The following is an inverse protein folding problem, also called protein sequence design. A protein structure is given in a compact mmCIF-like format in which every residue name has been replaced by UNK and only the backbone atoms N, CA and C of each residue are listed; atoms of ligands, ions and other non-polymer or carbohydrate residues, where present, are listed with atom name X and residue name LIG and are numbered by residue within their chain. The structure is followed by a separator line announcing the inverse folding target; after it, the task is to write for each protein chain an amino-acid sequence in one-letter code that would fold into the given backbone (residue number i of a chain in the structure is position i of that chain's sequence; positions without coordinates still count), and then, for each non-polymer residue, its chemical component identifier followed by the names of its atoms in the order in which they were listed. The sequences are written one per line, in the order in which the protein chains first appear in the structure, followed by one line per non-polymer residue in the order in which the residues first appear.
data_IF_037937236631
#
_entry.id   IF_037937236631
#
_cell.length_a   1.000
_cell.length_b   1.000
_cell.length_c   1.000
_cell.angle_alpha   90.00
_cell.angle_beta   90.00
_cell.angle_gamma   90.00
#
_symmetry.space_group_name_H-M   'P 1'
#
loop_
_entity.id
_entity.type
_entity.pdbx_description
1 polymer ?
#
# COMPACT_ATOMS: atom_id res chain seq x y z
N UNK A 1 10.03 15.51 -18.57
CA UNK A 1 9.47 15.41 -19.53
C UNK A 1 8.24 14.37 -19.21
N UNK A 2 8.54 12.77 -18.14
CA UNK A 2 7.66 12.04 -17.79
C UNK A 2 6.91 12.63 -16.10
N UNK A 3 7.50 13.77 -15.77
CA UNK A 3 6.62 14.20 -14.24
C UNK A 3 5.72 15.48 -15.05
N UNK A 4 5.81 16.23 -16.76
CA UNK A 4 4.62 16.71 -17.19
C UNK A 4 3.85 15.76 -17.58
N UNK A 5 3.66 15.12 -18.37
CA UNK A 5 2.53 14.24 -18.55
C UNK A 5 1.96 13.33 -17.75
N UNK A 6 2.69 13.37 -16.49
CA UNK A 6 1.77 12.49 -15.41
C UNK A 6 0.94 13.33 -14.31
N UNK A 7 1.35 14.42 -15.18
CA UNK A 7 0.60 15.92 -14.17
C UNK A 7 -0.32 16.19 -14.83
N UNK A 8 -0.42 15.85 -16.57
CA UNK A 8 -1.39 16.49 -17.19
C UNK A 8 -2.64 15.36 -17.41
N UNK A 9 -2.25 13.90 -17.25
CA UNK A 9 -3.50 12.40 -17.09
C UNK A 9 -3.78 13.18 -15.54
N UNK A 10 -3.14 13.43 -14.87
CA UNK A 10 -3.99 14.01 -13.20
C UNK A 10 -4.84 14.73 -13.30
N UNK A 11 -4.18 15.61 -14.00
CA UNK A 11 -5.52 16.92 -13.95
C UNK A 11 -6.99 16.72 -14.55
N UNK A 12 -6.67 16.23 -15.46
CA UNK A 12 -7.89 15.53 -16.86
C UNK A 12 -8.90 14.58 -15.57
N UNK A 13 -8.01 13.49 -15.18
CA UNK A 13 -8.51 12.66 -15.05
C UNK A 13 -9.52 12.94 -13.36
N UNK A 14 -8.54 13.75 -12.88
CA UNK A 14 -9.32 14.46 -11.45
C UNK A 14 -10.65 15.23 -11.63
N UNK A 15 -10.82 16.18 -13.26
CA UNK A 15 -11.97 16.85 -13.60
C UNK A 15 -13.10 15.97 -14.55
N UNK A 16 -13.21 14.94 -14.91
CA UNK A 16 -13.64 13.99 -15.24
C UNK A 16 -14.27 13.26 -14.19
N UNK A 17 -13.38 12.31 -13.29
CA UNK A 17 -13.77 11.60 -12.45
C UNK A 17 -14.40 12.34 -11.20
N UNK A 18 -13.66 13.40 -10.68
CA UNK A 18 -14.62 14.45 -9.50
C UNK A 18 -15.87 14.68 -9.47
N UNK A 19 -16.38 14.49 -11.03
CA UNK A 19 -17.72 14.72 -11.90
C UNK A 19 -18.40 13.38 -11.68
N UNK A 20 -17.90 12.26 -11.76
CA UNK A 20 -18.70 10.82 -12.02
C UNK A 20 -18.76 10.21 -10.49
N UNK A 21 -17.41 10.40 -9.77
CA UNK A 21 -17.68 9.90 -8.27
C UNK A 21 -18.80 11.02 -7.38
N UNK A 22 -18.70 12.13 -7.88
CA UNK A 22 -19.83 13.18 -6.81
C UNK A 22 -21.68 12.80 -7.43
N UNK A 23 -21.65 12.49 -8.79
CA UNK A 23 -22.51 11.83 -9.04
C UNK A 23 -22.83 10.58 -8.69
N UNK A 24 -22.40 9.64 -8.22
CA UNK A 24 -22.34 8.16 -8.23
C UNK A 24 -22.53 8.00 -6.44
N UNK A 25 -22.18 8.54 -5.89
CA UNK A 25 -21.49 8.75 -4.74
C UNK A 25 -21.78 9.66 -3.22
N UNK A 26 -23.31 9.56 -2.63
CA UNK A 26 -23.78 10.53 -2.23
C UNK A 26 -22.89 11.14 -1.20
N UNK A 27 -22.85 12.37 -0.67
CA UNK A 27 -22.07 13.67 0.39
C UNK A 27 -22.27 12.96 1.66
N UNK A 28 -22.55 11.75 1.87
CA UNK A 28 -22.55 11.24 3.15
C UNK A 28 -21.84 10.12 3.67
N UNK A 29 -21.27 9.63 2.48
CA UNK A 29 -20.21 8.54 2.29
C UNK A 29 -18.94 8.79 2.78
N UNK A 30 -18.12 8.74 3.60
CA UNK A 30 -16.74 9.17 4.06
C UNK A 30 -15.84 8.03 3.60
N UNK A 31 -14.38 8.21 3.13
CA UNK A 31 -13.58 7.63 2.94
C UNK A 31 -13.14 6.33 3.95
N UNK A 32 -13.27 6.88 5.42
CA UNK A 32 -13.08 6.43 6.53
C UNK A 32 -14.41 4.81 6.59
N UNK A 33 -15.58 4.89 5.62
CA UNK A 33 -16.16 3.87 5.91
C UNK A 33 -16.25 2.89 4.81
N UNK A 34 -15.52 3.66 3.65
CA UNK A 34 -14.85 2.51 2.16
C UNK A 34 -13.62 1.44 2.90
N UNK A 35 -12.53 2.29 3.95
CA UNK A 35 -11.85 2.09 4.66
C UNK A 35 -12.20 0.59 5.39
N UNK A 36 -13.27 0.60 5.96
CA UNK A 36 -13.81 0.04 7.62
C UNK A 36 -14.39 -1.34 6.43
N UNK A 37 -15.23 -0.93 5.53
CA UNK A 37 -15.32 -2.28 4.39
C UNK A 37 -14.77 -2.82 3.96
N UNK A 38 -13.84 -2.28 3.55
CA UNK A 38 -12.56 -3.20 3.19
C UNK A 38 -12.24 -4.11 4.48
N UNK A 39 -11.94 -3.74 5.57
CA UNK A 39 -11.17 -4.74 6.83
C UNK A 39 -12.45 -5.82 6.71
N UNK A 40 -13.73 -5.14 7.24
CA UNK A 40 -15.14 -6.13 7.21
C UNK A 40 -14.69 -7.25 5.90
N UNK A 41 -14.91 -6.78 4.60
CA UNK A 41 -14.16 -7.99 3.65
C UNK A 41 -13.43 -8.78 3.71
N UNK A 42 -11.97 -7.97 4.41
CA UNK A 42 -10.57 -9.10 4.64
C UNK A 42 -11.09 -10.40 5.41
N UNK A 43 -12.20 -9.80 6.44
CA UNK A 43 -12.59 -10.79 7.40
C UNK A 43 -12.98 -11.36 7.57
N UNK A 44 -14.35 -11.12 6.28
CA UNK A 44 -15.26 -11.78 5.62
C UNK A 44 -14.11 -13.12 5.13
N UNK A 45 -13.17 -12.56 4.27
CA UNK A 45 -12.65 -13.31 3.36
C UNK A 45 -12.06 -14.86 3.85
N UNK A 46 -11.53 -14.47 5.50
CA UNK A 46 -11.08 -15.18 6.56
C UNK A 46 -11.55 -15.86 7.00
N UNK A 47 -13.22 -15.27 7.64
CA UNK A 47 -14.48 -16.28 7.83
C UNK A 47 -14.59 -17.89 6.72
N UNK A 48 -14.40 -17.07 5.83
CA UNK A 48 -14.81 -18.34 4.35
C UNK A 48 -13.56 -19.36 4.56
N UNK A 49 -12.26 -18.75 4.40
CA UNK A 49 -11.09 -19.65 4.20
C UNK A 49 -11.43 -21.13 6.15
N UNK A 50 -11.89 -20.24 7.11
CA UNK A 50 -12.05 -21.30 8.22
C UNK A 50 -13.11 -22.22 8.39
N UNK A 51 -14.13 -21.85 7.45
CA UNK A 51 -15.38 -22.60 6.97
C UNK A 51 -15.07 -23.62 5.92
N UNK A 52 -14.17 -23.57 5.22
CA UNK A 52 -13.17 -24.19 3.80
C UNK A 52 -14.20 -24.00 3.21
N UNK A 53 -15.00 -22.84 2.88
CA UNK A 53 -15.73 -22.47 1.15
C UNK A 53 -14.49 -22.32 0.23
N UNK A 54 -14.97 -22.76 -1.54
CA UNK A 54 -13.63 -23.17 -2.26
C UNK A 54 -13.21 -21.53 -2.34
N UNK A 55 -11.75 -21.84 -2.78
CA UNK A 55 -11.13 -20.86 -2.77
C UNK A 55 -11.71 -19.62 -4.14
N UNK A 56 -12.34 -19.90 -4.91
CA UNK A 56 -13.13 -18.91 -5.53
C UNK A 56 -13.64 -18.16 -5.30
N UNK A 57 -14.79 -18.42 -4.23
CA UNK A 57 -15.49 -17.67 -3.19
C UNK A 57 -14.41 -16.45 -2.72
N UNK A 58 -13.67 -17.12 -1.94
CA UNK A 58 -12.79 -15.89 -1.50
C UNK A 58 -11.60 -15.16 -1.68
N UNK A 59 -11.77 -15.40 -3.29
CA UNK A 59 -10.50 -15.04 -4.16
C UNK A 59 -11.12 -14.01 -4.86
N UNK A 60 -12.66 -13.77 -5.00
CA UNK A 60 -13.77 -13.36 -5.69
C UNK A 60 -14.01 -11.94 -4.46
N UNK A 61 -14.19 -12.56 -3.20
CA UNK A 61 -14.42 -11.02 -2.17
C UNK A 61 -13.32 -10.59 -2.13
N UNK A 62 -12.16 -11.17 -2.07
CA UNK A 62 -10.90 -10.35 -2.08
C UNK A 62 -10.33 -9.67 -3.28
N UNK A 63 -11.00 -9.72 -4.41
CA UNK A 63 -10.87 -8.63 -5.86
C UNK A 63 -11.79 -7.90 -5.58
N UNK A 64 -13.10 -8.34 -4.76
CA UNK A 64 -13.93 -6.79 -4.58
C UNK A 64 -13.43 -6.16 -3.59
N UNK A 65 -12.84 -6.23 -2.37
CA UNK A 65 -11.82 -6.00 -1.24
C UNK A 65 -10.87 -5.20 -2.26
N UNK A 66 -10.08 -5.01 -2.60
CA UNK A 66 -8.88 -4.82 -3.79
C UNK A 66 -9.48 -3.76 -4.69
N UNK A 67 -10.86 -3.83 -5.20
CA UNK A 67 -11.29 -3.09 -6.86
C UNK A 67 -11.81 -1.43 -5.06
N UNK A 68 -12.28 -2.25 -4.10
CA UNK A 68 -12.51 -0.71 -2.95
C UNK A 68 -11.77 0.27 -2.54
N UNK A 69 -10.42 -0.15 -3.00
CA UNK A 69 -8.93 1.00 -2.32
C UNK A 69 -8.59 1.90 -3.66
N UNK A 70 -9.03 1.21 -4.83
CA UNK A 70 -8.68 2.10 -6.00
C UNK A 70 -9.92 3.02 -6.02
N UNK A 71 -11.11 2.74 -5.31
CA UNK A 71 -12.42 3.75 -5.37
C UNK A 71 -12.45 4.72 -4.30
N UNK A 72 -11.84 4.31 -3.01
CA UNK A 72 -11.66 4.66 -1.70
C UNK A 72 -9.97 5.86 -2.08
N UNK A 73 -9.28 5.94 -2.81
CA UNK A 73 -8.71 6.84 -3.42
C UNK A 73 -8.25 7.56 -4.10
N UNK A 74 -9.57 7.68 -4.94
CA UNK A 74 -10.19 7.90 -5.98
C UNK A 74 -10.87 9.08 -5.45
N UNK A 75 -11.72 8.88 -4.56
CA UNK A 75 -13.06 9.71 -3.76
C UNK A 75 -12.07 10.78 -2.50
N UNK A 76 -11.28 9.95 -2.09
CA UNK A 76 -10.66 11.21 -1.21
C UNK A 76 -10.02 12.47 -1.57
N UNK A 77 -9.46 11.90 -3.20
CA UNK A 77 -8.74 13.43 -3.34
C UNK A 77 -9.85 14.03 -4.55
N UNK A 78 -10.83 13.11 -4.91
CA UNK A 78 -12.12 14.50 -5.58
C UNK A 78 -12.84 15.17 -4.41
N UNK A 79 -12.57 14.77 -3.04
CA UNK A 79 -13.12 15.71 -2.21
C UNK A 79 -12.48 16.57 -1.64
N UNK A 80 -11.01 16.31 -1.11
CA UNK A 80 -10.24 16.73 -0.50
C UNK A 80 -10.11 16.49 0.78
N UNK A 81 -10.63 15.67 1.03
CA UNK A 81 -11.25 14.81 2.57
C UNK A 81 -10.25 13.93 3.26
N UNK A 82 -8.86 14.00 2.90
CA UNK A 82 -7.92 13.63 3.60
C UNK A 82 -8.14 13.59 4.89
N UNK A 83 -8.38 12.41 5.97
CA UNK A 83 -8.18 12.45 7.29
C UNK A 83 -6.64 11.81 7.91
N UNK A 84 -6.22 12.32 9.04
CA UNK A 84 -5.31 11.62 9.27
C UNK A 84 -5.30 10.52 9.76
N UNK A 85 -6.46 10.34 10.44
CA UNK A 85 -6.91 8.84 10.75
C UNK A 85 -7.48 8.09 9.81
N UNK A 86 -7.72 8.34 9.10
CA UNK A 86 -8.23 7.88 7.39
C UNK A 86 -7.31 7.25 6.40
N UNK A 87 -5.92 7.90 6.54
CA UNK A 87 -4.79 7.78 5.99
C UNK A 87 -3.79 6.37 6.82
N UNK A 88 -4.48 6.48 7.92
CA UNK A 88 -3.63 4.90 8.64
C UNK A 88 -4.63 3.85 8.49
N UNK A 89 -5.64 4.36 8.93
CA UNK A 89 -6.96 2.71 8.52
C UNK A 89 -6.27 2.25 6.90
N UNK A 90 -6.27 3.42 5.71
CA UNK A 90 -6.03 2.99 4.77
C UNK A 90 -4.59 2.13 4.44
N UNK A 91 -3.51 3.07 4.84
CA UNK A 91 -1.70 1.94 4.93
C UNK A 91 -2.32 0.97 5.54
N UNK A 92 -2.82 0.57 6.95
CA UNK A 92 -3.24 -0.68 7.95
C UNK A 92 -4.07 -1.96 7.09
N UNK A 93 -5.40 -1.57 5.85
CA UNK A 93 -5.90 -1.53 5.08
C UNK A 93 -5.18 -2.58 4.10
N UNK A 94 -4.25 -1.83 3.71
CA UNK A 94 -3.64 -2.68 2.30
C UNK A 94 -2.43 -3.64 3.03
N UNK A 95 -1.93 -3.90 3.88
CA UNK A 95 -1.17 -4.89 4.62
C UNK A 95 -1.83 -6.11 5.05
N UNK A 96 -3.23 -5.23 5.23
CA UNK A 96 -3.84 -6.87 5.62
C UNK A 96 -4.95 -7.71 4.59
N UNK A 97 -4.78 -6.72 3.73
CA UNK A 97 -5.12 -7.55 2.03
C UNK A 97 -4.15 -8.16 1.64
N UNK A 98 -2.78 -7.57 1.27
CA UNK A 98 -1.38 -8.18 0.81
C UNK A 98 -1.17 -9.12 1.69
N UNK A 99 -1.26 -8.85 2.90
CA UNK A 99 -0.79 -10.39 4.10
C UNK A 99 -1.86 -11.75 3.71
N UNK A 100 -2.97 -11.32 3.67
CA UNK A 100 -4.39 -12.57 3.62
C UNK A 100 -3.63 -12.88 2.17
N UNK A 101 -3.48 -12.04 1.33
CA UNK A 101 -3.62 -13.08 -0.21
C UNK A 101 -2.37 -13.99 -0.08
N UNK A 102 -0.93 -13.24 1.04
CA UNK A 102 -0.10 -14.22 1.19
C UNK A 102 0.15 -15.30 1.61
N UNK A 103 -0.87 -15.43 2.58
CA UNK A 103 -1.74 -16.38 3.21
C UNK A 103 -1.91 -17.18 2.85
N UNK A 104 -3.29 -17.20 1.54
CA UNK A 104 -3.83 -17.71 1.13
C UNK A 104 -3.33 -18.38 0.03
N UNK A 105 -2.29 -17.79 -0.93
CA UNK A 105 -1.07 -18.38 -1.90
C UNK A 105 -0.73 -19.54 -1.01
N UNK A 106 -0.05 -19.22 -0.06
CA UNK A 106 0.51 -20.26 0.37
C UNK A 106 -0.62 -21.39 0.75
N UNK A 107 -1.51 -21.30 1.69
CA UNK A 107 -2.20 -22.86 1.98
C UNK A 107 -2.61 -23.28 0.54
N UNK A 108 -2.89 -22.43 -0.14
CA UNK A 108 -3.40 -23.33 -1.40
C UNK A 108 -2.15 -23.36 -2.46
N UNK A 109 -0.88 -23.70 -1.94
CA UNK A 109 0.08 -24.94 -2.29
C UNK A 109 0.74 -23.97 -3.53
N UNK A 110 -0.11 -22.25 -3.93
CA UNK A 110 0.05 -21.64 -5.55
C UNK A 110 1.59 -21.24 -5.11
N UNK A 111 2.05 -20.49 -4.05
CA UNK A 111 3.25 -20.26 -3.80
C UNK A 111 4.48 -20.98 -3.43
N UNK A 112 5.31 -20.72 -3.26
CA UNK A 112 6.59 -21.71 -2.34
C UNK A 112 6.94 -20.40 -1.06
N UNK A 113 6.81 -21.36 -0.16
CA UNK A 113 7.92 -20.65 1.27
C UNK A 113 8.75 -19.45 0.75
N UNK A 114 9.85 -19.71 0.05
CA UNK A 114 10.51 -18.93 -0.14
C UNK A 114 10.48 -17.54 -0.79
N UNK A 115 9.60 -17.65 -2.18
CA UNK A 115 9.08 -16.57 -2.40
C UNK A 115 8.85 -15.24 -1.84
N UNK A 116 7.48 -16.13 -1.00
CA UNK A 116 7.06 -15.31 0.18
C UNK A 116 8.09 -15.09 1.40
N UNK A 117 8.83 -15.09 1.80
CA UNK A 117 9.87 -15.02 2.78
C UNK A 117 10.52 -13.44 2.09
N UNK A 118 10.82 -14.00 0.45
CA UNK A 118 11.58 -12.50 -0.48
C UNK A 118 10.77 -11.62 -0.50
N UNK A 119 9.30 -11.46 -0.71
CA UNK A 119 8.55 -10.41 -0.43
C UNK A 119 7.85 -9.88 0.47
N UNK A 120 8.06 -10.21 1.62
CA UNK A 120 7.92 -9.78 3.33
C UNK A 120 9.16 -8.59 3.44
N UNK A 121 10.49 -9.53 3.31
CA UNK A 121 11.49 -9.25 3.81
C UNK A 121 11.99 -7.99 3.39
N UNK A 122 11.72 -7.18 1.89
CA UNK A 122 12.07 -5.93 1.77
C UNK A 122 10.62 -4.78 2.10
N UNK A 123 9.77 -5.48 2.38
CA UNK A 123 8.14 -4.47 3.34
C UNK A 123 9.09 -3.97 4.93
N UNK A 124 9.60 -5.38 5.14
CA UNK A 124 9.87 -5.36 6.66
C UNK A 124 11.35 -4.17 6.41
N UNK A 125 12.02 -4.48 5.63
CA UNK A 125 13.48 -3.54 5.75
C UNK A 125 13.09 -1.85 5.47
N UNK A 126 12.31 -1.95 4.17
CA UNK A 126 11.52 0.00 4.33
C UNK A 126 10.54 0.45 5.57
N UNK A 127 10.12 -0.47 5.95
CA UNK A 127 9.61 -0.19 7.43
C UNK A 127 10.13 0.34 8.44
N UNK A 128 11.60 -0.14 8.55
CA UNK A 128 12.44 0.01 9.52
C UNK A 128 13.57 1.15 9.24
N UNK A 129 13.43 0.73 8.04
CA UNK A 129 14.30 2.30 7.52
C UNK A 129 13.66 3.72 7.76
N UNK A 130 12.20 3.76 7.51
CA UNK A 130 11.24 4.70 7.32
C UNK A 130 11.32 5.22 9.19
N UNK A 131 10.84 4.29 10.05
CA UNK A 131 11.02 4.19 11.36
C UNK A 131 12.34 4.99 11.92
N UNK A 132 13.36 4.80 11.75
CA UNK A 132 14.69 5.48 11.64
C UNK A 132 15.02 7.03 11.23
N UNK A 133 14.18 6.87 10.33
CA UNK A 133 14.09 8.44 9.44
C UNK A 133 13.15 9.19 10.38
N UNK A 134 11.89 8.25 10.36
CA UNK A 134 10.95 9.11 11.40
C UNK A 134 11.37 9.73 12.98
N UNK A 135 12.19 8.59 13.67
CA UNK A 135 12.74 8.45 14.84
C UNK A 135 13.43 10.39 14.87
N UNK A 136 14.13 10.46 13.88
CA UNK A 136 14.89 12.01 13.91
C UNK A 136 14.33 12.71 13.77
N UNK A 137 13.00 13.05 13.34
CA UNK A 137 12.43 13.89 12.99
C UNK A 137 11.30 14.70 14.62
N UNK A 138 11.98 15.32 14.83
CA UNK A 138 11.86 16.43 16.22
C UNK A 138 10.28 16.77 16.39
N UNK A 139 9.17 15.96 16.52
CA UNK A 139 7.41 16.14 15.96
C UNK A 139 7.40 16.81 17.05
N UNK A 140 6.74 18.11 17.57
CA UNK A 140 6.05 18.54 18.61
C UNK A 140 4.82 18.23 19.55
N UNK A 141 4.36 17.12 18.76
CA UNK A 141 3.06 16.44 18.47
C UNK A 141 3.25 14.82 18.85
N UNK A 142 3.12 14.66 19.95
CA UNK A 142 2.72 13.25 20.55
C UNK A 142 1.69 12.44 19.40
N UNK A 143 0.87 12.78 18.58
CA UNK A 143 -0.12 12.37 17.59
C UNK A 143 0.56 12.12 16.49
N UNK A 144 1.08 13.62 15.90
CA UNK A 144 1.85 13.42 14.67
C UNK A 144 2.92 12.57 14.94
N UNK A 145 3.95 12.34 15.99
CA UNK A 145 5.18 10.95 16.28
C UNK A 145 4.82 10.08 15.81
N UNK A 146 3.38 9.36 16.39
CA UNK A 146 2.95 8.27 16.11
C UNK A 146 2.36 8.41 15.19
N UNK A 147 1.37 8.93 14.57
CA UNK A 147 1.92 8.89 12.63
C UNK A 147 2.75 8.72 12.13
N UNK A 148 3.68 9.43 12.05
CA UNK A 148 4.70 9.41 11.34
C UNK A 148 5.90 8.47 11.32
N UNK A 149 6.03 7.80 12.77
CA UNK A 149 6.06 6.46 13.34
C UNK A 149 5.57 5.57 12.28
N UNK A 150 3.84 5.41 12.09
CA UNK A 150 3.28 4.17 11.95
C UNK A 150 2.99 4.29 10.31
N UNK A 151 3.58 5.45 9.41
CA UNK A 151 3.06 5.48 8.32
C UNK A 151 4.56 5.86 7.55
N UNK A 152 5.92 5.60 8.16
CA UNK A 152 7.16 6.44 7.51
C UNK A 152 6.88 7.82 7.58
N UNK A 153 8.23 8.45 7.37
CA UNK A 153 8.32 10.40 6.61
C UNK A 153 8.12 9.70 5.24
N UNK A 154 8.72 8.60 4.58
CA UNK A 154 8.48 8.73 3.06
C UNK A 154 7.14 9.15 2.16
N UNK A 155 6.28 8.47 2.82
CA UNK A 155 4.85 8.60 2.36
C UNK A 155 3.98 9.98 2.54
N UNK A 156 4.69 11.23 3.22
CA UNK A 156 4.97 12.74 2.75
C UNK A 156 5.23 12.85 1.63
N UNK A 157 5.26 12.01 0.51
CA UNK A 157 5.08 12.44 -0.85
C UNK A 157 4.71 11.35 -1.09
N UNK A 158 3.39 10.43 -1.86
CA UNK A 158 3.03 9.59 -2.42
C UNK A 158 3.85 9.28 -3.40
N UNK A 159 5.27 8.44 -3.81
CA UNK A 159 5.68 8.42 -5.33
C UNK A 159 4.93 7.69 -5.51
N UNK A 160 4.38 7.08 -7.10
CA UNK A 160 3.76 6.68 -7.86
C UNK A 160 3.82 5.18 -8.15
N UNK A 161 5.25 5.30 -8.05
CA UNK A 161 6.06 4.19 -8.11
C UNK A 161 5.64 3.25 -7.00
N UNK A 162 5.54 3.42 -5.67
CA UNK A 162 4.82 2.72 -4.45
C UNK A 162 3.60 2.65 -4.68
N UNK A 163 2.75 2.87 -5.48
CA UNK A 163 1.27 2.65 -5.77
C UNK A 163 1.24 1.71 -6.66
N UNK A 164 2.29 1.95 -7.76
CA UNK A 164 2.06 0.94 -8.81
C UNK A 164 2.64 -0.43 -8.41
N UNK A 165 3.22 -0.49 -7.55
CA UNK A 165 4.35 -1.75 -6.52
C UNK A 165 2.86 -2.24 -6.05
N UNK A 166 2.33 -1.86 -5.45
CA UNK A 166 1.33 -2.30 -4.29
C UNK A 166 0.17 -2.84 -5.26
N UNK A 167 -0.69 -2.02 -6.27
CA UNK A 167 -1.31 -2.75 -7.69
C UNK A 167 -0.85 -3.82 -7.58
N UNK A 168 0.43 -3.47 -8.66
CA UNK A 168 1.10 -4.95 -9.11
C UNK A 168 1.47 -5.94 -8.35
N UNK A 169 1.14 -6.02 -7.35
CA UNK A 169 1.81 -6.86 -5.97
C UNK A 169 0.24 -7.47 -5.74
N UNK A 170 -0.83 -6.99 -6.17
CA UNK A 170 -2.00 -7.31 -5.81
C UNK A 170 -3.05 -8.39 -7.34
N UNK A 171 -2.65 -7.57 -8.36
CA UNK A 171 -2.85 -7.77 -9.17
C UNK A 171 -1.78 -9.25 -9.82
N UNK A 172 -0.67 -9.34 -9.43
CA UNK A 172 0.01 -10.51 -9.20
C UNK A 172 -0.57 -12.08 -8.26
N UNK A 173 -1.17 -11.41 -7.27
CA UNK A 173 -1.76 -12.62 -6.26
C UNK A 173 -3.50 -13.07 -7.14
N UNK A 174 -3.55 -11.61 -7.15
CA UNK A 174 -5.01 -11.86 -7.88
C UNK A 174 -4.61 -13.00 -9.36
N UNK A 175 -4.53 -12.94 -10.10
CA UNK A 175 -3.85 -13.53 -10.84
C UNK A 175 -3.62 -14.93 -10.81
N UNK A 176 -2.92 -15.15 -9.74
CA UNK A 176 -2.32 -16.35 -9.22
C UNK A 176 -3.43 -17.04 -8.94
N UNK A 177 -4.10 -16.54 -7.57
CA UNK A 177 -5.32 -17.32 -7.31
C UNK A 177 -6.29 -17.31 -8.07
N UNK A 178 -7.05 -16.75 -9.42
CA UNK A 178 -7.34 -16.62 -10.26
C UNK A 178 -7.01 -17.71 -11.15
N UNK A 179 -5.77 -18.12 -11.26
CA UNK A 179 -5.20 -19.28 -12.25
C UNK A 179 -5.85 -20.34 -11.67
N UNK A 180 -5.49 -20.90 -10.55
CA UNK A 180 -5.75 -22.13 -9.58
C UNK A 180 -7.15 -22.50 -9.37
N UNK A 181 -8.29 -21.36 -9.98
CA UNK A 181 -9.65 -21.29 -9.92
C UNK A 181 -9.86 -22.07 -11.34
N UNK A 182 -9.34 -21.37 -12.63
CA UNK A 182 -9.81 -21.95 -13.65
C UNK A 182 -8.69 -23.02 -14.40
N UNK A 183 -7.78 -23.34 -13.59
CA UNK A 183 -7.12 -23.98 -14.41
C UNK A 183 -6.32 -23.76 -15.17
N UNK A 184 -5.85 -22.13 -15.62
CA UNK A 184 -5.25 -22.04 -16.85
C UNK A 184 -3.75 -21.70 -16.49
N UNK A 185 -3.02 -22.83 -16.87
CA UNK A 185 -1.42 -22.54 -16.94
C UNK A 185 -0.69 -21.75 -17.38
N UNK A 186 -0.74 -20.73 -18.42
CA UNK A 186 -0.45 -19.57 -19.01
C UNK A 186 -0.93 -18.37 -18.42
N UNK A 187 -1.94 -18.02 -17.37
CA UNK A 187 -2.21 -17.24 -16.22
C UNK A 187 -1.30 -17.38 -14.96
N UNK A 188 -0.89 -18.42 -14.69
CA UNK A 188 0.09 -18.71 -13.50
C UNK A 188 1.28 -18.34 -13.84
N UNK A 189 1.78 -18.91 -15.04
CA UNK A 189 3.44 -18.50 -15.47
C UNK A 189 3.95 -16.87 -15.57
N UNK A 190 2.63 -15.91 -16.10
CA UNK A 190 2.31 -14.46 -16.41
C UNK A 190 2.00 -14.02 -14.65
N UNK A 191 1.56 -14.39 -13.75
CA UNK A 191 1.52 -13.94 -12.45
C UNK A 191 2.92 -14.20 -11.52
N UNK A 192 3.47 -15.32 -11.94
CA UNK A 192 4.85 -16.14 -10.95
C UNK A 192 5.62 -14.52 -12.14
N UNK A 193 5.69 -14.86 -12.80
CA UNK A 193 7.01 -13.44 -13.39
C UNK A 193 6.29 -12.16 -12.90
N UNK A 194 5.39 -11.53 -12.71
CA UNK A 194 4.99 -10.37 -12.44
C UNK A 194 5.38 -10.44 -10.37
N UNK A 195 4.84 -11.10 -10.38
CA UNK A 195 5.42 -11.42 -9.20
C UNK A 195 7.29 -11.19 -8.93
N UNK A 196 7.80 -11.87 -9.61
CA UNK A 196 9.25 -11.75 -9.24
C UNK A 196 10.04 -10.56 -9.84
N UNK A 197 9.06 -9.67 -10.58
CA UNK A 197 9.85 -8.33 -11.30
C UNK A 197 9.38 -8.07 -9.97
N UNK A 198 8.36 -7.42 -9.05
CA UNK A 198 7.61 -6.75 -8.30
C UNK A 198 8.99 -7.24 -7.29
N UNK A 199 9.35 -8.58 -6.36
CA UNK A 199 10.19 -9.01 -5.81
C UNK A 199 11.46 -7.99 -5.45
N UNK A 200 11.96 -8.09 -7.48
CA UNK A 200 13.25 -7.23 -7.58
C UNK A 200 13.17 -5.90 -7.23
N UNK A 201 12.09 -4.80 -7.50
CA UNK A 201 11.57 -3.63 -7.74
C UNK A 201 11.87 -3.38 -6.18
N UNK A 202 11.12 -4.22 -5.41
CA UNK A 202 10.85 -4.46 -4.14
C UNK A 202 12.47 -4.10 -3.10
N UNK A 203 13.06 -5.08 -3.80
CA UNK A 203 14.84 -4.99 -3.06
C UNK A 203 15.88 -3.78 -3.72
N UNK A 204 15.10 -3.44 -4.93
CA UNK A 204 15.42 -1.94 -5.28
C UNK A 204 15.18 -0.94 -4.59
N UNK A 205 14.25 -0.91 -4.08
CA UNK A 205 14.06 0.44 -3.33
C UNK A 205 14.45 0.22 -1.72
N UNK A 206 14.23 -0.73 -1.28
CA UNK A 206 14.70 -1.45 0.36
C UNK A 206 15.92 -0.94 0.11
N UNK A 207 16.89 -1.66 -0.90
CA UNK A 207 18.96 -1.27 -0.53
C UNK A 207 18.55 0.52 -0.95
N UNK A 208 18.16 1.10 -1.75
CA UNK A 208 18.24 2.62 -1.99
C UNK A 208 18.03 3.53 -0.72
N UNK A 209 16.92 2.93 -0.19
CA UNK A 209 16.57 3.42 1.44
C UNK A 209 17.49 2.84 2.08
N UNK A 210 18.39 1.78 2.62
CA UNK A 210 19.40 1.93 3.21
C UNK A 210 20.70 2.36 2.77
N UNK A 211 20.93 2.81 1.88
CA UNK A 211 22.04 3.75 1.19
C UNK A 211 21.46 5.32 1.85
N UNK A 212 20.64 5.62 1.43
CA UNK A 212 20.36 6.90 1.96
C UNK A 212 20.52 6.85 3.73
N UNK A 213 19.88 5.88 4.46
CA UNK A 213 20.51 6.58 5.68
C UNK A 213 21.75 6.24 6.32
N UNK A 214 22.95 5.45 5.59
CA UNK A 214 24.01 5.39 5.35
C UNK A 214 24.85 6.69 4.91
N UNK A 215 23.97 7.35 3.98
CA UNK A 215 24.60 8.13 3.68
C UNK A 215 24.25 9.57 4.26
N UNK A 216 23.67 9.81 5.23
CA UNK A 216 23.32 11.10 5.36
C UNK A 216 24.18 11.83 5.97
N UNK A 217 24.91 12.68 5.36
CA UNK A 217 26.05 13.55 6.40
C UNK A 217 25.81 14.02 7.87
N UNK A 218 26.05 13.87 8.71
CA UNK A 218 25.80 14.51 9.91
C UNK A 218 25.92 15.75 10.63
N UNK A 219 25.92 16.32 9.55
CA UNK A 219 25.63 18.07 9.14
C UNK A 219 24.65 18.93 9.78
N UNK A 220 23.46 18.66 10.08
CA UNK A 220 22.44 18.97 10.79
C UNK A 220 22.36 18.99 12.68
N UNK A 221 23.25 18.09 12.67
CA UNK A 221 23.76 18.40 14.34
C UNK A 221 24.50 19.56 14.99
N UNK A 222 24.92 19.73 13.93
CA UNK A 222 25.90 21.66 14.78
C UNK A 222 25.03 22.63 14.63
N UNK A 223 23.98 22.89 13.61
CA UNK A 223 22.92 23.90 13.60
C UNK A 223 22.25 24.12 14.80
N UNK A 224 21.44 23.02 15.13
CA UNK A 224 20.58 23.12 16.33
C UNK A 224 21.35 23.25 17.77
N UNK A 225 22.76 23.32 17.99
CA UNK A 225 23.43 23.40 18.94
C UNK A 225 23.69 25.16 18.43
N UNK A 226 23.95 25.96 17.80
CA UNK A 226 23.94 27.17 17.30
C UNK A 226 23.00 28.49 17.58
N UNK A 227 21.64 27.67 17.62
CA UNK A 227 20.75 28.65 17.73
C UNK A 227 20.59 28.88 19.27
N UNK A 228 20.80 28.63 19.92
CA UNK A 228 21.13 29.53 21.55
C UNK A 228 20.81 31.06 21.38
N UNK A 229 19.49 31.03 21.31
CA UNK A 229 19.22 32.62 21.96
C UNK A 229 18.40 32.18 23.05
N UNK A 230 18.72 32.83 23.81
CA UNK A 230 17.85 32.91 25.34
C UNK A 230 17.14 34.44 25.49
N UNK A 231 16.40 34.58 25.79
CA UNK A 231 15.25 36.16 26.27
C UNK A 231 14.36 35.92 24.91
#
# INVERSE_FOLDING_TARGET
MWDRLTSLEENLRDRTLGRVIAAIIPRWVHPNHITSLRIVLVGVAVTLFLTGQPLKVQTNVLIAAALTDTIDGMLARSRRQASRTGAYLDHFSDWLVGGWMGVLALTNGVLETGIVVMMVMPQVLVTITDRIKASRLRFKDTKARLLALAMGPANFRPNTASRLQFVAVLAGFTMMLLSKTENYPALRRVGLVCLYAEVCLAWMLAIDGLICICHIPRRSRREACRTGHPV
#
